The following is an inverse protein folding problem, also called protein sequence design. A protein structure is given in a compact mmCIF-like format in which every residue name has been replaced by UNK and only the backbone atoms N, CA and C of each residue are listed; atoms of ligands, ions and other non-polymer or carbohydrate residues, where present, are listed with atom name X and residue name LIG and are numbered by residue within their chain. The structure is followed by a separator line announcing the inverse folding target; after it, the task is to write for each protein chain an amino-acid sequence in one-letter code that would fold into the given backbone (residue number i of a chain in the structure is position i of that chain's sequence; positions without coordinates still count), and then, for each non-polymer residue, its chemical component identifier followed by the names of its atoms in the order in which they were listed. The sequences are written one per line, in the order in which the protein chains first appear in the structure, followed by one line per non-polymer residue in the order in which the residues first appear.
data_IF_100047415191
#
_entry.id   IF_100047415191
#
_cell.length_a   1.000
_cell.length_b   1.000
_cell.length_c   1.000
_cell.angle_alpha   90.00
_cell.angle_beta   90.00
_cell.angle_gamma   90.00
#
_symmetry.space_group_name_H-M   'P 1'
#
loop_
_entity.id
_entity.type
_entity.pdbx_description
1 polymer ?
#
# COMPACT_ATOMS: atom_id res chain seq x y z
N UNK A 1 10.12 -3.65 30.04
CA UNK A 1 9.01 -4.12 29.46
C UNK A 1 9.62 -4.08 27.79
N UNK A 2 10.27 -5.08 27.02
CA UNK A 2 10.37 -4.94 25.65
C UNK A 2 9.17 -4.89 24.45
N UNK A 3 9.09 -3.54 23.99
CA UNK A 3 7.64 -3.57 22.95
C UNK A 3 7.60 -4.62 22.53
N UNK A 4 6.26 -5.54 22.29
CA UNK A 4 6.01 -6.57 21.40
C UNK A 4 6.14 -5.93 19.46
N UNK A 5 7.31 -6.28 18.57
CA UNK A 5 7.29 -5.45 16.84
C UNK A 5 5.88 -6.24 16.53
N UNK A 6 4.83 -5.41 16.57
CA UNK A 6 3.68 -5.69 15.85
C UNK A 6 4.48 -6.29 14.24
N UNK A 7 2.94 -7.23 13.98
CA UNK A 7 3.35 -7.81 12.63
C UNK A 7 3.06 -7.27 11.42
N UNK A 8 3.81 -7.18 10.07
CA UNK A 8 3.83 -6.09 9.11
C UNK A 8 1.96 -5.60 8.85
N UNK A 9 1.11 -6.44 8.83
CA UNK A 9 0.08 -6.60 8.73
C UNK A 9 -0.56 -5.51 9.98
N UNK A 10 -0.25 -5.76 11.00
CA UNK A 10 -0.54 -4.43 12.15
C UNK A 10 -0.21 -3.52 12.03
N UNK A 11 0.99 -3.26 11.54
CA UNK A 11 1.65 -2.13 11.37
C UNK A 11 1.26 -1.55 10.02
N UNK A 12 0.82 -1.93 9.27
CA UNK A 12 0.36 -1.56 7.65
C UNK A 12 -1.33 -0.53 7.79
N UNK A 13 -1.68 -1.27 9.08
CA UNK A 13 -3.13 -0.50 9.98
C UNK A 13 -2.82 0.39 9.90
N UNK A 14 -1.89 0.42 10.85
CA UNK A 14 -1.34 1.69 11.61
C UNK A 14 -0.67 2.72 11.01
N UNK A 15 -0.11 2.67 9.78
CA UNK A 15 0.77 3.11 9.08
C UNK A 15 -0.78 3.82 8.28
N UNK A 16 -1.78 2.76 7.48
CA UNK A 16 -2.97 4.22 6.81
C UNK A 16 -3.70 4.64 7.72
N UNK A 17 -3.67 4.47 8.92
CA UNK A 17 -4.40 5.46 9.73
C UNK A 17 -3.62 6.85 10.15
N UNK A 18 -2.64 6.94 9.66
CA UNK A 18 -1.69 8.23 9.82
C UNK A 18 -2.25 9.40 9.02
N UNK A 19 -2.05 8.55 7.51
CA UNK A 19 -2.70 8.83 6.57
C UNK A 19 -4.50 9.54 6.75
N UNK A 20 -5.59 9.63 8.16
CA UNK A 20 -6.51 9.72 8.22
C UNK A 20 -6.66 11.30 7.73
N UNK A 21 -6.02 12.19 8.22
CA UNK A 21 -6.47 13.94 7.51
C UNK A 21 -5.72 13.89 6.10
N UNK A 22 -5.27 13.77 5.46
CA UNK A 22 -5.19 13.15 4.18
C UNK A 22 -6.55 13.20 3.29
N UNK A 23 -6.71 11.83 3.91
CA UNK A 23 -8.24 10.82 3.15
C UNK A 23 -9.16 11.85 3.35
N UNK A 24 -9.24 12.59 4.29
CA UNK A 24 -10.02 12.73 4.70
C UNK A 24 -10.44 14.59 4.22
N UNK A 25 -9.50 15.11 3.58
CA UNK A 25 -9.85 16.16 2.77
C UNK A 25 -10.00 15.58 0.88
N UNK A 26 -9.49 14.60 0.76
CA UNK A 26 -10.41 14.08 -0.26
C UNK A 26 -12.21 14.02 -0.48
N UNK A 27 -12.45 14.33 -1.79
CA UNK A 27 -13.76 14.02 -2.13
C UNK A 27 -13.95 12.06 -2.09
N UNK A 28 -15.38 12.59 -2.21
CA UNK A 28 -15.38 11.16 -1.81
C UNK A 28 -15.62 9.68 -2.47
N UNK A 29 -15.33 9.79 -3.98
CA UNK A 29 -14.75 9.29 -4.94
C UNK A 29 -13.08 8.83 -5.01
N UNK A 30 -12.50 10.11 -4.63
CA UNK A 30 -11.47 9.95 -4.24
C UNK A 30 -10.92 9.20 -3.02
N UNK A 31 -11.72 8.96 -1.89
CA UNK A 31 -11.59 8.53 -0.30
C UNK A 31 -11.90 7.05 -0.51
N UNK A 32 -12.52 6.53 -1.66
CA UNK A 32 -12.46 5.25 -1.94
C UNK A 32 -11.62 4.68 -3.06
N UNK A 33 -11.26 5.56 -4.00
CA UNK A 33 -9.93 4.94 -4.56
C UNK A 33 -8.75 4.78 -3.82
N UNK A 34 -8.71 6.05 -2.88
CA UNK A 34 -7.38 6.06 -1.75
C UNK A 34 -7.68 4.86 -1.22
N UNK A 35 -8.50 4.12 -0.32
CA UNK A 35 -8.74 3.11 0.48
C UNK A 35 -8.59 2.05 -0.39
N UNK A 36 -8.82 1.86 -1.77
CA UNK A 36 -8.40 0.83 -2.73
C UNK A 36 -6.71 0.82 -2.81
N UNK A 37 -6.53 1.78 -3.09
CA UNK A 37 -4.96 1.66 -2.80
C UNK A 37 -4.32 1.18 -1.90
N UNK A 38 -5.10 1.98 -0.93
CA UNK A 38 -4.10 1.31 0.84
C UNK A 38 -3.77 -0.67 0.39
N UNK A 39 -5.42 -1.10 0.37
CA UNK A 39 -5.69 -2.18 0.18
C UNK A 39 -4.21 -3.01 -0.36
N UNK A 40 -3.71 -2.66 -1.29
CA UNK A 40 -2.50 -2.98 -2.27
C UNK A 40 -1.26 -3.40 -1.23
N UNK A 41 -1.12 -2.81 -0.20
CA UNK A 41 -0.07 -3.07 0.77
C UNK A 41 0.07 -4.13 1.22
N UNK A 42 -1.36 -4.48 1.35
CA UNK A 42 -2.32 -6.14 2.12
C UNK A 42 -1.48 -7.09 1.18
N UNK A 43 -2.05 -6.54 -0.04
CA UNK A 43 -2.07 -8.05 -1.28
C UNK A 43 -0.72 -8.33 -1.38
N UNK A 44 0.59 -7.35 -0.87
CA UNK A 44 1.90 -7.60 -0.74
C UNK A 44 2.64 -8.01 -0.18
N UNK A 45 1.62 -8.11 1.17
CA UNK A 45 2.12 -8.44 2.95
C UNK A 45 3.40 -9.26 2.63
N UNK A 46 3.50 -10.18 2.44
CA UNK A 46 4.62 -11.59 2.47
C UNK A 46 6.26 -10.79 1.91
N UNK A 47 6.09 -10.11 0.33
CA UNK A 47 7.27 -9.51 -0.01
C UNK A 47 7.51 -8.56 1.29
N UNK A 48 6.33 -7.50 1.93
CA UNK A 48 6.55 -6.20 2.73
C UNK A 48 7.11 -6.87 3.72
N UNK A 49 6.76 -8.07 4.28
CA UNK A 49 7.76 -8.58 5.81
C UNK A 49 9.15 -9.00 5.38
N UNK A 50 9.49 -9.48 4.22
CA UNK A 50 10.85 -10.35 3.93
C UNK A 50 11.51 -9.29 3.56
N UNK A 51 11.23 -8.05 3.36
CA UNK A 51 12.55 -7.16 2.84
C UNK A 51 13.08 -6.23 4.10
N UNK A 52 12.64 -7.07 5.32
CA UNK A 52 13.44 -6.13 6.85
C UNK A 52 13.17 -4.45 6.24
N UNK A 53 12.61 -3.60 5.73
CA UNK A 53 12.65 -2.62 6.13
C UNK A 53 11.90 -1.72 7.39
N UNK A 54 12.63 -0.78 7.95
CA UNK A 54 12.21 -0.41 9.17
C UNK A 54 11.09 0.41 9.10
N UNK A 55 11.29 1.15 8.04
CA UNK A 55 9.99 2.60 7.68
C UNK A 55 8.77 1.57 6.41
N UNK A 56 7.80 1.31 7.32
CA UNK A 56 6.99 0.80 6.96
C UNK A 56 5.89 1.25 5.73
N UNK A 57 6.04 2.36 5.68
CA UNK A 57 5.65 3.32 4.40
C UNK A 57 6.31 2.96 3.04
N UNK A 58 7.17 2.80 3.29
CA UNK A 58 8.46 2.25 1.79
C UNK A 58 7.91 1.15 1.29
N UNK A 59 7.33 0.17 1.70
CA UNK A 59 6.98 -1.02 1.75
C UNK A 59 5.51 -1.23 0.93
N UNK A 60 4.66 -0.48 1.75
CA UNK A 60 3.29 -0.29 1.61
C UNK A 60 3.62 0.74 -0.38
N UNK A 61 3.94 1.97 -0.01
CA UNK A 61 4.66 2.15 -1.49
C UNK A 61 4.79 1.95 -2.59
N UNK A 62 5.94 0.85 -2.16
CA UNK A 62 6.29 -0.12 -2.90
C UNK A 62 5.39 -0.91 -3.92
N UNK A 63 4.50 -2.02 -2.41
CA UNK A 63 3.68 -2.57 -3.19
C UNK A 63 2.25 -1.74 -4.23
N UNK A 64 2.33 -0.27 -3.87
CA UNK A 64 1.22 0.61 -4.68
C UNK A 64 1.88 0.72 -6.19
N UNK A 65 2.77 0.91 -5.83
CA UNK A 65 3.58 1.35 -6.96
C UNK A 65 3.87 0.36 -8.24
N UNK A 66 4.13 -1.31 -7.51
CA UNK A 66 4.74 -1.66 -8.46
C UNK A 66 3.51 -2.47 -9.30
N UNK A 67 1.96 -2.85 -8.14
CA UNK A 67 0.87 -3.14 -8.61
C UNK A 67 0.39 -2.55 -9.77
N UNK A 68 0.47 -1.20 -9.67
CA UNK A 68 0.44 0.10 -10.78
C UNK A 68 0.70 -0.07 -12.22
N UNK A 69 2.11 -0.66 -11.97
CA UNK A 69 3.35 -0.42 -12.70
C UNK A 69 2.83 -1.88 -13.58
N UNK A 70 2.35 -3.26 -13.08
CA UNK A 70 1.97 -4.31 -13.87
C UNK A 70 0.72 -3.91 -14.76
N UNK A 71 0.09 -3.39 -14.05
CA UNK A 71 -1.52 -2.79 -14.86
C UNK A 71 -1.18 -2.34 -15.98
N UNK A 72 -0.15 -1.36 -15.95
CA UNK A 72 0.12 -0.09 -17.45
C UNK A 72 0.96 -0.95 -18.39
N UNK A 73 2.09 -1.79 -17.93
CA UNK A 73 2.31 -3.11 -18.73
C UNK A 73 1.79 -4.03 -19.05
N UNK A 74 1.03 -4.50 -18.39
CA UNK A 74 -0.59 -5.26 -18.94
C UNK A 74 -1.32 -4.16 -20.45
N UNK A 75 -1.52 -3.08 -19.85
CA UNK A 75 -2.46 -2.14 -21.16
C UNK A 75 -1.45 -1.80 -22.08
N UNK A 76 -0.22 -1.77 -22.00
CA UNK A 76 0.97 -1.40 -23.00
C UNK A 76 1.00 -2.39 -23.93
N UNK A 77 0.87 -3.63 -23.52
CA UNK A 77 0.93 -4.69 -24.16
C UNK A 77 -0.58 -5.03 -25.05
N UNK A 78 -1.36 -4.24 -24.55
CA UNK A 78 -3.24 -4.87 -25.67
C UNK A 78 -2.66 -4.24 -26.74
N UNK A 79 -2.41 -2.89 -26.49
CA UNK A 79 -2.17 -1.57 -27.69
C UNK A 79 -1.32 -1.94 -28.53
N UNK A 80 -0.38 -3.26 -28.81
CA UNK A 80 0.38 -3.66 -29.48
C UNK A 80 -0.18 -5.23 -30.27
N UNK A 81 -1.53 -5.31 -29.76
CA UNK A 81 -2.15 -6.96 -30.33
C UNK A 81 -3.51 -6.32 -31.28
#
# INVERSE_FOLDING_TARGET
MGRTIPSFRISSIIEERKWKQFRNLLDKEDKKMFDEMFLLGRLYNTASYQCVRPIRIQAILMSIIFHHYKKLFQLSKIDLT
#
